data_IF_756295078678
#
_entry.id   IF_756295078678
#
_cell.length_a   1.000
_cell.length_b   1.000
_cell.length_c   1.000
_cell.angle_alpha   90.00
_cell.angle_beta   90.00
_cell.angle_gamma   90.00
#
_symmetry.space_group_name_H-M   'P 1'
#
loop_
_entity.id
_entity.type
_entity.pdbx_description
1 polymer ?
#
# COMPACT_ATOMS: atom_id res chain seq x y z
N UNK A 1 -12.61 -17.78 -19.74
CA UNK A 1 -11.80 -16.86 -19.34
C UNK A 1 -12.19 -15.48 -18.41
N UNK A 2 -12.00 -15.23 -17.36
CA UNK A 2 -12.43 -14.27 -16.46
C UNK A 2 -12.35 -13.09 -17.12
N UNK A 3 -12.71 -11.85 -17.59
CA UNK A 3 -12.38 -10.43 -18.68
C UNK A 3 -12.68 -9.75 -17.37
N UNK A 4 -11.21 -9.99 -16.53
CA UNK A 4 -10.75 -8.37 -15.88
C UNK A 4 -11.34 -7.21 -16.54
N UNK A 5 -12.23 -6.29 -15.95
CA UNK A 5 -12.04 -5.51 -16.66
C UNK A 5 -11.14 -4.47 -17.24
N UNK A 6 -11.07 -3.14 -17.95
CA UNK A 6 -9.61 -2.82 -17.99
C UNK A 6 -9.49 -1.77 -16.87
N UNK A 7 -10.88 -1.55 -16.25
CA UNK A 7 -10.58 -0.68 -14.81
C UNK A 7 -9.86 -1.61 -14.16
N UNK A 8 -9.85 -2.71 -13.54
CA UNK A 8 -8.87 -3.20 -12.98
C UNK A 8 -7.30 -3.47 -13.24
N UNK A 9 -7.51 -3.33 -14.36
CA UNK A 9 -6.00 -3.38 -15.26
C UNK A 9 -4.97 -2.15 -15.18
N UNK A 10 -6.30 -1.39 -15.41
CA UNK A 10 -6.29 0.35 -15.13
C UNK A 10 -5.68 0.76 -13.55
N UNK A 11 -5.97 -0.05 -12.68
CA UNK A 11 -5.74 0.44 -11.38
C UNK A 11 -4.37 -0.67 -10.60
N UNK A 12 -4.50 -1.65 -11.43
CA UNK A 12 -3.24 -2.54 -11.24
C UNK A 12 -2.14 -1.20 -11.71
N UNK A 13 -2.03 -1.03 -12.85
CA UNK A 13 -0.92 -0.09 -13.69
C UNK A 13 -1.02 1.01 -12.91
N UNK A 14 -1.76 2.02 -12.20
CA UNK A 14 -1.65 2.95 -11.66
C UNK A 14 -1.14 2.80 -10.46
N UNK A 15 -1.62 1.81 -9.45
CA UNK A 15 -0.91 1.52 -7.88
C UNK A 15 0.46 0.81 -8.12
N UNK A 16 0.70 -0.19 -9.42
CA UNK A 16 2.16 -0.45 -9.40
C UNK A 16 2.89 0.94 -10.13
N UNK A 17 2.55 1.94 -10.47
CA UNK A 17 3.51 3.19 -11.44
C UNK A 17 3.53 3.68 -9.72
N UNK A 18 2.43 4.15 -9.17
CA UNK A 18 3.12 4.79 -7.90
C UNK A 18 4.29 4.12 -6.80
N UNK A 19 4.41 2.82 -6.84
CA UNK A 19 5.10 1.87 -6.08
C UNK A 19 6.73 2.37 -6.66
N UNK A 20 6.70 2.38 -8.27
CA UNK A 20 7.70 2.44 -9.21
C UNK A 20 8.49 3.79 -8.59
N UNK A 21 7.24 4.49 -8.62
CA UNK A 21 7.55 6.19 -8.56
C UNK A 21 8.52 6.64 -6.80
N UNK A 22 7.82 5.53 -5.77
CA UNK A 22 8.14 5.73 -5.13
C UNK A 22 9.77 4.91 -4.51
N UNK A 23 9.96 4.04 -5.33
CA UNK A 23 10.96 3.62 -5.52
C UNK A 23 12.40 4.27 -6.10
N UNK A 24 12.22 4.79 -7.17
CA UNK A 24 12.98 5.26 -7.89
C UNK A 24 14.33 6.14 -7.74
N UNK A 25 14.36 7.12 -6.40
CA UNK A 25 15.25 8.02 -6.32
C UNK A 25 16.28 7.39 -6.10
N UNK A 26 16.65 6.35 -5.75
CA UNK A 26 18.10 5.72 -5.77
C UNK A 26 18.81 5.62 -7.14
N UNK A 27 17.96 5.22 -7.87
CA UNK A 27 18.01 4.72 -10.04
C UNK A 27 18.26 6.02 -10.75
N UNK A 28 17.79 7.49 -9.93
CA UNK A 28 17.81 8.24 -11.06
C UNK A 28 18.53 9.54 -10.59
N UNK A 29 18.90 10.62 -11.75
CA UNK A 29 19.66 11.37 -11.32
C UNK A 29 19.43 12.79 -10.58
N UNK A 30 20.24 13.38 -9.61
CA UNK A 30 19.86 14.09 -8.63
C UNK A 30 18.94 15.44 -9.16
N UNK A 31 18.68 15.86 -10.40
CA UNK A 31 17.33 16.41 -10.71
C UNK A 31 15.89 15.90 -10.85
N UNK A 32 16.00 14.58 -11.07
CA UNK A 32 14.95 13.69 -11.29
C UNK A 32 14.46 13.15 -9.60
N UNK A 33 15.68 13.19 -9.38
CA UNK A 33 15.40 12.06 -7.72
C UNK A 33 14.82 14.12 -6.97
N UNK A 34 15.35 15.14 -6.82
CA UNK A 34 14.85 15.55 -5.86
C UNK A 34 13.25 15.87 -6.85
N UNK A 35 12.61 15.74 -7.95
CA UNK A 35 11.38 16.06 -8.72
C UNK A 35 10.23 14.81 -7.93
N UNK A 36 10.75 13.41 -7.93
CA UNK A 36 10.46 12.24 -7.42
C UNK A 36 10.22 12.80 -5.64
N UNK A 37 10.97 13.13 -5.00
CA UNK A 37 11.08 13.33 -3.39
C UNK A 37 10.01 14.53 -3.12
N UNK A 38 9.92 15.77 -4.04
CA UNK A 38 8.98 16.61 -3.85
C UNK A 38 7.12 16.29 -4.10
N UNK A 39 7.40 15.43 -5.08
CA UNK A 39 5.95 14.54 -5.52
C UNK A 39 5.11 13.36 -4.26
N UNK A 40 6.20 13.15 -3.61
CA UNK A 40 5.31 12.63 -2.13
C UNK A 40 4.98 13.58 -1.28
N UNK A 41 6.31 14.31 -0.83
CA UNK A 41 6.32 15.32 0.31
C UNK A 41 4.65 15.85 0.92
N UNK A 42 4.27 16.04 0.01
CA UNK A 42 2.34 16.37 0.64
C UNK A 42 2.15 15.12 1.35
N UNK A 43 2.61 14.14 1.38
CA UNK A 43 1.84 12.73 1.51
C UNK A 43 2.43 11.86 2.61
N UNK A 44 3.89 12.33 2.51
CA UNK A 44 5.32 11.43 3.74
C UNK A 44 5.69 12.53 4.16
N UNK A 45 6.33 12.60 5.14
CA UNK A 45 7.12 13.72 5.94
C UNK A 45 8.84 12.82 5.73
N UNK A 46 9.09 11.44 5.03
CA UNK A 46 10.28 11.90 4.58
C UNK A 46 11.54 11.77 5.33
N UNK A 47 11.12 11.11 6.59
CA UNK A 47 12.31 11.43 7.85
C UNK A 47 13.49 10.27 7.55
N UNK A 48 14.51 10.70 7.70
CA UNK A 48 15.67 10.03 6.92
C UNK A 48 15.33 8.53 8.00
N UNK A 49 15.51 8.89 9.31
CA UNK A 49 15.38 7.54 10.47
C UNK A 49 14.18 6.96 10.31
N UNK A 50 13.07 7.04 9.78
CA UNK A 50 11.92 6.52 9.27
C UNK A 50 11.82 5.79 7.89
N UNK A 51 13.21 6.05 6.78
CA UNK A 51 13.07 5.50 5.34
C UNK A 51 13.70 4.35 5.15
N UNK A 52 13.72 3.93 4.13
CA UNK A 52 14.46 2.96 3.12
C UNK A 52 15.50 3.79 2.75
N UNK A 53 17.08 3.20 2.31
CA UNK A 53 17.85 3.60 1.97
C UNK A 53 18.39 2.55 0.90
N UNK A 54 18.47 3.04 -0.10
CA UNK A 54 19.53 1.94 -1.12
C UNK A 54 21.08 2.86 -1.50
N UNK A 55 21.90 2.35 -1.46
CA UNK A 55 23.70 2.90 -1.92
C UNK A 55 23.67 4.30 -1.23
N UNK A 56 22.59 4.12 0.28
CA UNK A 56 23.31 6.07 0.42
C UNK A 56 22.46 6.90 0.12
N UNK A 57 21.19 6.53 -0.66
CA UNK A 57 19.90 7.56 -1.36
C UNK A 57 18.72 6.53 -0.30
N UNK A 58 17.78 7.63 -0.16
CA UNK A 58 16.39 7.71 0.57
C UNK A 58 15.48 7.08 -0.52
N UNK A 59 14.15 6.34 -0.12
CA UNK A 59 13.39 6.09 -0.93
C UNK A 59 11.89 7.74 -1.02
N UNK A 60 11.06 7.65 -1.89
CA UNK A 60 10.51 8.74 -1.74
C UNK A 60 9.57 9.22 -0.60
N UNK A 61 9.49 7.83 0.20
CA UNK A 61 8.67 7.57 1.35
C UNK A 61 9.06 6.66 2.03
N UNK A 62 8.50 7.06 3.80
CA UNK A 62 8.81 6.14 4.76
C UNK A 62 8.67 4.92 4.95
N UNK A 63 9.20 3.59 5.44
CA UNK A 63 9.18 2.84 5.95
C UNK A 63 7.12 2.39 5.47
N UNK A 64 6.52 3.31 6.35
CA UNK A 64 5.43 2.79 6.59
C UNK A 64 4.20 2.77 5.10
N UNK A 65 4.59 4.04 4.59
CA UNK A 65 4.03 4.86 3.33
C UNK A 65 3.88 3.26 2.47
N UNK A 66 5.76 3.09 2.14
CA UNK A 66 5.75 2.08 1.54
C UNK A 66 5.18 0.84 1.59
N UNK A 67 4.91 0.65 2.95
CA UNK A 67 4.27 -0.56 2.81
C UNK A 67 2.87 -0.43 2.63
N UNK A 68 2.21 0.46 3.03
CA UNK A 68 0.64 1.03 2.35
C UNK A 68 0.79 1.00 0.82
N UNK A 69 1.65 1.22 -0.05
CA UNK A 69 1.54 0.96 -1.71
C UNK A 69 2.06 0.23 -1.74
N UNK A 70 2.49 -0.56 -1.17
CA UNK A 70 3.18 -2.06 -1.98
C UNK A 70 2.10 -2.92 -1.52
N UNK A 71 1.27 -2.68 -0.25
CA UNK A 71 0.21 -3.47 0.05
C UNK A 71 -0.95 -3.63 -0.92
N UNK A 72 -1.30 -2.24 -1.38
CA UNK A 72 -2.70 -1.76 -1.97
C UNK A 72 -2.06 -2.21 -3.49
N UNK A 73 -0.84 -2.39 -4.00
CA UNK A 73 -0.59 -3.33 -5.42
C UNK A 73 -0.91 -4.29 -5.38
N UNK A 74 -0.17 -5.20 -4.12
CA UNK A 74 -0.70 -6.75 -4.06
C UNK A 74 -1.74 -7.16 -3.95
N UNK A 75 -2.76 -6.77 -2.97
CA UNK A 75 -3.88 -6.74 -2.66
C UNK A 75 -5.05 -6.66 -3.91
N UNK A 76 -4.65 -5.43 -4.68
CA UNK A 76 -5.58 -5.69 -6.18
C UNK A 76 -5.02 -6.36 -7.17
N UNK A 77 -3.45 -6.89 -7.48
CA UNK A 77 -2.72 -7.90 -8.06
C UNK A 77 -3.21 -8.84 -7.65
N UNK A 78 -3.45 -9.37 -6.48
CA UNK A 78 -3.62 -10.92 -5.92
C UNK A 78 -5.20 -11.60 -5.73
N UNK A 79 -6.48 -10.43 -5.76
CA UNK A 79 -7.27 -9.64 -5.80
C UNK A 79 -8.14 -11.57 -6.61
N UNK A 80 -7.48 -12.07 -7.89
CA UNK A 80 -7.80 -13.29 -8.65
C UNK A 80 -7.72 -14.43 -8.00
N UNK A 81 -6.80 -14.45 -6.98
CA UNK A 81 -6.60 -15.81 -6.25
C UNK A 81 -7.53 -15.95 -5.20
N UNK A 82 -7.73 -14.85 -4.52
CA UNK A 82 -8.36 -14.59 -3.33
C UNK A 82 -9.66 -14.50 -3.04
N UNK A 83 -10.46 -14.20 -4.52
CA UNK A 83 -11.70 -13.30 -4.31
C UNK A 83 -12.82 -14.61 -3.99
N UNK A 84 -12.95 -15.59 -4.23
CA UNK A 84 -13.62 -16.95 -3.57
C UNK A 84 -13.82 -16.73 -2.15
N UNK A 85 -12.51 -17.17 -1.41
CA UNK A 85 -12.47 -16.81 -0.37
C UNK A 85 -13.05 -15.72 0.91
N UNK A 86 -12.50 -14.46 0.11
CA UNK A 86 -13.34 -13.22 0.44
C UNK A 86 -14.45 -12.98 0.35
N UNK A 87 -15.73 -13.61 -0.28
CA UNK A 87 -16.82 -13.62 -0.78
C UNK A 87 -17.66 -12.77 0.46
N UNK A 88 -17.29 -13.42 1.95
CA UNK A 88 -18.51 -13.50 2.69
C UNK A 88 -17.49 -11.80 3.39
N UNK A 89 -16.32 -12.03 3.31
CA UNK A 89 -15.90 -10.90 4.00
C UNK A 89 -15.92 -9.56 3.66
N UNK A 90 -16.33 -9.38 2.44
CA UNK A 90 -16.24 -8.38 0.87
C UNK A 90 -18.38 -7.97 1.38
N UNK A 91 -18.89 -8.57 2.08
CA UNK A 91 -20.23 -8.19 1.90
C UNK A 91 -20.47 -6.91 3.00
N UNK A 92 -19.48 -7.11 3.99
CA UNK A 92 -19.21 -6.13 5.07
C UNK A 92 -17.86 -5.40 4.90
N UNK A 93 -17.30 -4.42 4.29
CA UNK A 93 -16.15 -3.89 3.89
C UNK A 93 -15.76 -3.14 5.21
N UNK A 94 -16.81 -2.75 6.26
CA UNK A 94 -16.42 -1.62 7.40
C UNK A 94 -16.01 -2.13 8.46
N UNK A 95 -16.09 -3.83 8.76
CA UNK A 95 -15.69 -4.21 9.22
C UNK A 95 -13.63 -4.52 8.78
N UNK A 96 -13.68 -5.24 7.75
CA UNK A 96 -12.59 -5.21 6.97
C UNK A 96 -11.54 -3.84 6.99
N UNK A 97 -12.00 -2.55 6.69
CA UNK A 97 -11.57 -1.36 7.17
C UNK A 97 -10.78 -1.43 8.74
N UNK A 98 -11.86 -1.49 9.44
CA UNK A 98 -11.67 -1.62 10.97
C UNK A 98 -10.60 -2.54 11.08
N UNK A 99 -10.56 -3.62 10.78
CA UNK A 99 -9.22 -4.74 11.15
C UNK A 99 -7.88 -4.29 10.51
N UNK A 100 -8.29 -3.76 9.07
CA UNK A 100 -7.41 -2.99 8.12
C UNK A 100 -6.24 -1.72 9.13
N UNK A 101 -7.06 -1.06 9.95
CA UNK A 101 -7.03 0.41 10.30
C UNK A 101 -5.94 -0.04 11.82
N UNK A 102 -6.40 -1.12 12.64
CA UNK A 102 -6.10 -1.51 13.57
C UNK A 102 -4.68 -1.06 14.07
N UNK A 103 -3.79 -2.53 12.80
CA UNK A 103 -2.78 -2.90 13.60
C UNK A 103 -1.53 -1.21 13.43
N UNK A 104 -1.98 -0.49 11.88
CA UNK A 104 -0.93 0.57 11.84
C UNK A 104 -1.88 2.08 12.71
N UNK A 105 -2.80 1.95 13.08
CA UNK A 105 -3.30 2.63 14.05
C UNK A 105 -2.33 2.96 15.67
N UNK A 106 -2.51 1.31 15.81
CA UNK A 106 -1.59 0.64 17.54
C UNK A 106 0.00 1.43 17.26
N UNK A 107 0.82 0.65 16.22
CA UNK A 107 1.69 1.38 15.73
C UNK A 107 2.31 2.74 16.00
N UNK A 108 1.56 3.09 15.08
CA UNK A 108 1.67 4.88 15.44
C UNK A 108 1.32 5.16 16.89
N UNK A 109 0.12 4.79 17.46
CA UNK A 109 0.07 5.33 18.76
C UNK A 109 0.49 5.22 20.13
N UNK A 110 1.29 3.93 19.89
CA UNK A 110 2.33 3.55 20.97
C UNK A 110 3.98 4.41 20.79
N UNK A 111 4.04 4.51 19.05
CA UNK A 111 4.98 5.67 19.19
C UNK A 111 4.91 6.87 19.49
N UNK A 112 3.64 7.30 19.61
CA UNK A 112 3.32 8.65 19.75
C UNK A 112 3.15 9.05 21.02
N UNK A 113 2.73 8.09 21.78
CA UNK A 113 2.54 8.30 23.33
C UNK A 113 4.20 8.04 24.24
N UNK A 114 5.15 7.47 23.62
CA UNK A 114 6.60 6.73 23.94
C UNK A 114 6.05 5.36 24.48
N UNK A 115 5.20 5.04 24.54
CA UNK A 115 5.27 3.46 24.63
C UNK A 115 6.10 2.43 24.63
N UNK A 116 6.24 2.73 23.10
CA UNK A 116 7.12 1.26 21.95
C UNK A 116 7.24 2.54 20.62
N UNK A 117 8.95 2.08 20.77
CA UNK A 117 9.34 2.58 19.69
C UNK A 117 8.89 1.70 18.66
N UNK A 118 8.43 2.67 17.33
CA UNK A 118 8.13 1.42 16.29
C UNK A 118 9.35 1.47 15.35
N UNK A 119 9.49 -0.10 15.22
CA UNK A 119 10.58 -0.53 14.26
C UNK A 119 10.05 -0.48 12.68
N UNK A 120 11.81 -0.58 11.74
CA UNK A 120 11.20 -0.03 10.65
C UNK A 120 10.75 -1.65 10.00
N UNK A 121 10.69 -2.74 10.44
CA UNK A 121 10.02 -3.49 10.05
C UNK A 121 8.20 -3.70 10.76
N UNK A 122 8.19 -3.15 11.88
CA UNK A 122 6.70 -3.10 12.52
C UNK A 122 5.85 -1.93 11.51
N UNK A 123 6.62 -0.96 10.89
CA UNK A 123 6.03 0.12 10.45
C UNK A 123 5.90 -0.39 9.10
N UNK A 124 6.59 -1.39 8.39
CA UNK A 124 6.57 -1.80 6.86
C UNK A 124 5.48 -2.52 6.67
N UNK A 125 5.38 -3.58 8.22
CA UNK A 125 4.26 -4.63 7.95
C UNK A 125 3.02 -4.22 8.23
N UNK A 126 2.48 -3.45 9.34
CA UNK A 126 1.60 -2.61 9.81
C UNK A 126 1.09 -1.70 8.37
N UNK A 127 2.13 -1.03 7.69
CA UNK A 127 1.65 -0.59 6.43
C UNK A 127 1.12 -1.63 5.12
N UNK A 128 1.83 -2.28 5.15
CA UNK A 128 1.36 -3.52 4.01
C UNK A 128 0.30 -4.41 4.29
N UNK A 129 0.05 -4.27 5.74
CA UNK A 129 -1.69 -5.04 5.88
C UNK A 129 -2.90 -4.06 5.67
N UNK A 130 -2.36 -2.87 5.79
CA UNK A 130 -3.33 -1.68 5.81
C UNK A 130 -3.58 -1.86 4.29
N UNK A 131 -2.09 -1.53 3.40
CA UNK A 131 -2.76 -1.52 1.78
C UNK A 131 -3.41 -2.54 1.25
N UNK A 132 -2.52 -3.92 1.62
CA UNK A 132 -3.36 -5.17 1.31
C UNK A 132 -4.79 -5.12 1.51
N UNK A 133 -5.38 -4.91 2.46
CA UNK A 133 -6.75 -5.14 2.96
C UNK A 133 -7.81 -3.89 2.19
N UNK A 134 -7.04 -2.80 2.16
CA UNK A 134 -7.34 -1.40 1.04
C UNK A 134 -7.54 -1.82 -0.23
N UNK A 135 -6.25 -2.76 -0.92
CA UNK A 135 -6.48 -3.02 -2.03
C UNK A 135 -7.32 -4.33 -2.84
N UNK A 136 -7.56 -5.32 -2.05
CA UNK A 136 -8.55 -6.28 -1.76
C UNK A 136 -9.92 -5.55 -1.93
N UNK A 137 -10.35 -4.52 -1.01
CA UNK A 137 -11.54 -3.96 -0.77
C UNK A 137 -11.92 -3.67 -1.86
N UNK A 138 -10.87 -2.34 -2.47
CA UNK A 138 -11.02 -1.81 -4.14
C UNK A 138 -11.39 -2.33 -5.08
N UNK A 139 -10.23 -3.55 -5.78
CA UNK A 139 -10.59 -5.03 -6.86
C UNK A 139 -12.52 -5.06 -6.08
N UNK A 140 -12.76 -5.75 -4.30
CA UNK A 140 -14.07 -6.17 -4.92
C UNK A 140 -15.49 -5.17 -5.58
N UNK A 141 -14.71 -3.94 -5.65
CA UNK A 141 -15.92 -2.77 -6.55
C UNK A 141 -15.39 -2.44 -7.84
N UNK A 142 -14.60 -2.90 -8.17
CA UNK A 142 -13.67 -2.84 -9.67
C UNK A 142 -14.30 -3.82 -10.40
N UNK A 143 -14.32 -5.44 -9.76
CA UNK A 143 -14.67 -6.65 -10.38
C UNK A 143 -16.23 -7.21 -9.16
N UNK A 144 -17.47 -7.04 -10.41
CA UNK A 144 -18.78 -7.22 -9.51
C UNK A 144 -18.29 -8.79 -9.25
N UNK A 145 -18.36 -9.14 -7.84
CA UNK A 145 -18.63 -10.59 -7.32
C UNK A 145 -19.65 -11.54 -8.47
N UNK A 146 -20.46 -10.72 -8.65
CA UNK A 146 -21.85 -11.36 -9.72
C UNK A 146 -20.80 -11.90 -11.24
N UNK A 147 -19.92 -11.45 -11.34
CA UNK A 147 -19.67 -11.54 -12.94
C UNK A 147 -17.78 -12.48 -12.92
N UNK A 148 -17.58 -12.57 -11.64
CA UNK A 148 -16.57 -14.01 -11.62
C UNK A 148 -16.77 -15.26 -11.09
N UNK A 149 -18.50 -15.16 -10.73
CA UNK A 149 -18.88 -16.42 -10.28
C UNK A 149 -20.02 -17.17 -11.34
N UNK A 150 -20.09 -16.66 -12.79
CA UNK A 150 -20.51 -17.50 -13.85
C UNK A 150 -19.54 -17.68 -14.45
#
# INVERSE_FOLDING_TARGET
MRRFNRLWLLVCLLTGLLLVLATLPPFVAPPLRAGLMALFAPVCHQLPDRSLWIEGVQLAVCHRCYGIYAGLFLGIMLFPLVHARLRTAAQEPRWLLLVALIPAGLDWSLEAFSLQSSTPLSRLFTGLWLGGIAGLLMATRLTPLSRIFR
#
